data_IF_524150790139
#
_entry.id   IF_524150790139
#
_cell.length_a   1.000
_cell.length_b   1.000
_cell.length_c   1.000
_cell.angle_alpha   90.00
_cell.angle_beta   90.00
_cell.angle_gamma   90.00
#
_symmetry.space_group_name_H-M   'P 1'
#
loop_
_entity.id
_entity.type
_entity.pdbx_description
1 polymer ?
#
# COMPACT_ATOMS: atom_id res chain seq x y z
N UNK A 1 7.66 -2.75 -11.73
CA UNK A 1 6.53 -3.14 -12.88
C UNK A 1 5.43 -3.48 -12.33
N UNK A 2 4.27 -2.58 -12.61
CA UNK A 2 3.16 -2.11 -11.85
C UNK A 2 2.40 -3.81 -12.87
N UNK A 3 1.74 -4.64 -12.49
CA UNK A 3 1.14 -5.94 -12.69
C UNK A 3 -0.41 -5.72 -13.06
N UNK A 4 -0.85 -5.04 -14.11
CA UNK A 4 -2.11 -4.17 -14.10
C UNK A 4 -3.16 -6.04 -14.51
N UNK A 5 -3.79 -6.67 -13.59
CA UNK A 5 -4.46 -7.33 -13.93
C UNK A 5 -6.03 -6.84 -14.47
N UNK A 6 -5.81 -6.57 -16.13
CA UNK A 6 -7.19 -6.18 -16.38
C UNK A 6 -7.93 -7.30 -16.85
N UNK A 7 -9.36 -6.25 -16.09
CA UNK A 7 -10.77 -7.31 -16.85
C UNK A 7 -11.43 -6.13 -17.29
N UNK A 8 -12.49 -7.01 -17.69
CA UNK A 8 -13.40 -6.37 -19.22
C UNK A 8 -14.43 -5.23 -18.55
N UNK A 9 -14.42 -5.34 -17.12
CA UNK A 9 -15.08 -4.23 -16.63
C UNK A 9 -15.10 -3.05 -16.99
N UNK A 10 -15.23 -1.77 -17.86
CA UNK A 10 -15.59 -0.55 -18.05
C UNK A 10 -15.02 0.47 -16.75
N UNK A 11 -13.82 0.77 -16.84
CA UNK A 11 -13.05 2.00 -16.68
C UNK A 11 -13.61 2.76 -15.28
N UNK A 12 -14.00 2.16 -13.86
CA UNK A 12 -13.79 3.30 -13.22
C UNK A 12 -12.92 2.46 -11.67
N UNK A 13 -12.62 1.51 -11.81
CA UNK A 13 -11.67 1.14 -10.91
C UNK A 13 -10.54 0.81 -11.06
N UNK A 14 -9.21 0.93 -10.49
CA UNK A 14 -8.32 -0.24 -10.95
C UNK A 14 -7.38 -0.75 -10.08
N UNK A 15 -7.40 -2.05 -9.61
CA UNK A 15 -6.54 -2.68 -8.64
C UNK A 15 -5.06 -2.67 -8.99
N UNK A 16 -4.11 -1.73 -8.52
CA UNK A 16 -2.80 -1.26 -8.89
C UNK A 16 -1.93 -2.60 -7.72
N UNK A 17 -1.07 -3.49 -8.38
CA UNK A 17 -0.24 -4.35 -7.15
C UNK A 17 0.88 -2.74 -7.60
N UNK A 18 1.40 -2.52 -5.67
CA UNK A 18 2.23 -1.75 -5.44
C UNK A 18 3.25 -2.54 -4.18
N UNK A 19 4.21 -1.99 -4.11
CA UNK A 19 5.21 -2.49 -3.20
C UNK A 19 5.82 -1.45 -2.26
N UNK A 20 5.44 -1.00 -1.00
CA UNK A 20 6.58 -0.20 -0.24
C UNK A 20 6.87 -0.87 1.29
N UNK A 21 7.68 0.13 1.63
CA UNK A 21 8.66 -0.06 2.63
C UNK A 21 7.92 0.93 4.04
N UNK A 22 7.43 0.15 4.67
CA UNK A 22 6.47 0.63 5.83
C UNK A 22 7.17 0.32 7.29
N UNK A 23 7.59 1.76 7.70
CA UNK A 23 8.51 1.90 8.87
C UNK A 23 7.11 1.53 10.28
N UNK A 24 7.35 0.74 11.29
CA UNK A 24 6.37 0.55 12.23
C UNK A 24 7.52 0.79 13.27
N UNK A 25 7.00 1.71 14.23
CA UNK A 25 7.35 2.04 15.55
C UNK A 25 7.36 0.82 16.89
N UNK A 26 8.24 1.07 17.50
CA UNK A 26 8.03 -0.27 18.69
C UNK A 26 6.64 0.35 19.33
N UNK A 27 6.15 1.07 19.59
CA UNK A 27 4.82 1.18 20.49
C UNK A 27 3.80 0.66 19.92
N UNK A 28 3.53 0.19 18.14
CA UNK A 28 2.61 -0.40 17.57
C UNK A 28 2.75 -1.92 17.50
N UNK A 29 3.92 -2.18 17.90
CA UNK A 29 4.32 -3.99 18.17
C UNK A 29 3.01 -4.64 19.01
N UNK A 30 2.36 -4.30 20.04
CA UNK A 30 1.57 -4.80 20.73
C UNK A 30 -0.39 -5.27 19.87
N UNK A 31 -0.25 -4.56 18.45
CA UNK A 31 -1.28 -4.52 17.97
C UNK A 31 -1.25 -5.72 16.36
N UNK A 32 -2.15 -6.08 15.75
CA UNK A 32 -2.18 -6.97 15.04
C UNK A 32 -1.46 -6.14 13.91
N UNK A 33 -0.48 -6.78 13.31
CA UNK A 33 0.47 -6.34 12.39
C UNK A 33 -0.03 -6.29 11.17
N UNK A 34 -0.93 -6.49 10.38
CA UNK A 34 -1.97 -6.53 9.38
C UNK A 34 -2.57 -5.32 9.42
N UNK A 35 -3.29 -5.02 10.97
CA UNK A 35 -4.33 -3.73 11.30
C UNK A 35 -2.74 -2.42 11.03
N UNK A 36 -2.07 -2.67 11.66
CA UNK A 36 -0.80 -1.95 11.89
C UNK A 36 -0.11 -1.67 10.31
N UNK A 37 -0.26 -2.08 9.80
CA UNK A 37 0.41 -2.26 8.35
C UNK A 37 -0.93 -1.19 7.41
N UNK A 38 -1.95 -1.98 7.74
CA UNK A 38 -2.97 -1.28 6.53
C UNK A 38 -3.16 0.41 7.03
N UNK A 39 -3.49 0.39 8.25
CA UNK A 39 -3.61 1.55 8.93
C UNK A 39 -2.41 2.76 8.13
N UNK A 40 -1.22 2.45 8.68
CA UNK A 40 0.13 2.72 7.78
C UNK A 40 0.19 2.86 6.55
N UNK A 41 -0.29 1.86 5.47
CA UNK A 41 -0.42 2.56 4.55
C UNK A 41 -1.61 3.35 3.77
N UNK A 42 -2.91 3.15 3.99
CA UNK A 42 -4.10 4.15 4.13
C UNK A 42 -2.92 5.51 4.94
N UNK A 43 -2.66 5.82 5.88
CA UNK A 43 -2.53 7.20 5.87
C UNK A 43 -1.57 8.15 4.86
N UNK A 44 -0.54 7.21 4.55
CA UNK A 44 0.32 7.15 3.51
C UNK A 44 0.06 7.40 1.81
N UNK A 45 -1.21 6.59 1.53
CA UNK A 45 -1.50 6.84 0.32
C UNK A 45 -2.53 7.20 -0.08
N UNK A 46 -3.73 7.02 1.05
CA UNK A 46 -5.53 7.71 0.92
C UNK A 46 -4.88 9.16 0.22
N UNK A 47 -5.72 9.33 -0.71
CA UNK A 47 -6.54 11.04 -1.10
C UNK A 47 -4.87 11.48 -2.02
N UNK A 48 -3.96 10.72 -2.32
CA UNK A 48 -2.95 10.89 -3.24
C UNK A 48 -3.11 10.52 -4.58
N UNK A 49 -2.69 11.36 -5.58
CA UNK A 49 -2.53 11.25 -7.27
C UNK A 49 -1.55 10.32 -6.83
N UNK A 50 -1.27 9.74 -7.76
CA UNK A 50 0.26 8.76 -8.42
C UNK A 50 0.10 9.15 -10.16
N UNK A 51 0.86 10.31 -10.51
CA UNK A 51 0.68 10.50 -11.76
C UNK A 51 0.74 8.72 -12.95
N UNK A 52 -0.06 9.03 -13.91
CA UNK A 52 -0.23 7.48 -14.92
C UNK A 52 -1.24 6.35 -13.83
N UNK A 53 -1.66 6.63 -12.78
CA UNK A 53 -2.57 5.57 -12.18
C UNK A 53 -3.76 6.52 -11.85
N UNK A 54 -3.74 7.58 -11.34
CA UNK A 54 -5.06 8.30 -10.38
C UNK A 54 -5.56 8.89 -9.28
N UNK A 55 -6.03 8.87 -8.63
CA UNK A 55 -6.62 8.83 -7.48
C UNK A 55 -6.17 7.54 -6.65
N UNK A 56 -5.93 7.50 -5.31
CA UNK A 56 -5.53 6.26 -4.51
C UNK A 56 -6.87 6.68 -3.44
N UNK A 57 -7.64 5.49 -3.62
CA UNK A 57 -8.50 5.05 -2.07
C UNK A 57 -8.06 4.44 -0.80
N UNK A 58 -7.88 3.18 -1.04
CA UNK A 58 -7.72 2.45 0.35
C UNK A 58 -6.80 1.24 -0.31
N UNK A 59 -6.44 0.65 0.63
CA UNK A 59 -5.43 -0.81 0.62
C UNK A 59 -6.60 -1.94 0.46
N UNK A 60 -6.88 -2.73 -0.77
CA UNK A 60 -7.87 -3.38 -1.02
C UNK A 60 -7.47 -4.92 0.33
N UNK A 61 -5.94 -5.93 -0.35
CA UNK A 61 -5.44 -6.55 0.19
C UNK A 61 -4.22 -7.03 0.32
N UNK A 62 -3.39 -7.42 1.58
CA UNK A 62 -1.58 -7.65 1.10
C UNK A 62 -1.59 -8.22 0.93
N UNK A 63 -0.43 -9.11 0.12
CA UNK A 63 -0.66 -10.29 -0.72
C UNK A 63 0.90 -10.97 -0.33
N UNK A 64 2.25 -10.01 0.53
CA UNK A 64 2.81 -10.76 1.07
C UNK A 64 3.67 -9.60 2.02
N UNK A 65 3.39 -10.43 2.85
CA UNK A 65 4.20 -9.54 3.55
C UNK A 65 6.00 -9.78 4.07
N UNK A 66 6.55 -9.06 3.53
CA UNK A 66 8.06 -9.79 3.51
C UNK A 66 9.01 -9.35 4.64
N UNK A 67 10.05 -9.64 4.66
CA UNK A 67 11.04 -9.91 6.19
C UNK A 67 11.31 -8.26 6.53
N UNK A 68 10.89 -8.59 7.74
CA UNK A 68 11.34 -7.09 8.66
C UNK A 68 12.75 -7.11 8.49
N UNK A 69 13.11 -5.71 9.14
CA UNK A 69 14.69 -5.78 9.59
C UNK A 69 14.30 -4.19 10.59
N UNK A 70 15.23 -4.33 11.11
CA UNK A 70 15.34 -3.46 12.18
C UNK A 70 16.25 -2.33 12.31
N UNK A 71 16.52 -1.40 12.02
CA UNK A 71 17.85 -0.57 11.81
C UNK A 71 18.45 0.11 12.95
N UNK A 72 19.56 -0.34 13.18
CA UNK A 72 20.28 -0.11 14.58
C UNK A 72 20.49 1.80 14.71
N UNK A 73 20.05 1.60 15.47
CA UNK A 73 19.60 3.34 15.46
C UNK A 73 18.37 4.06 16.37
N UNK A 74 17.43 3.46 15.12
CA UNK A 74 15.46 4.17 15.25
C UNK A 74 15.04 2.82 15.82
N UNK A 75 15.34 1.59 15.99
CA UNK A 75 14.56 0.58 16.57
C UNK A 75 13.36 0.30 16.46
N UNK A 76 12.88 1.09 14.97
CA UNK A 76 11.95 0.62 14.48
C UNK A 76 12.05 -0.50 13.32
N UNK A 77 10.89 -0.96 13.31
CA UNK A 77 10.93 -2.53 11.88
C UNK A 77 10.50 -1.68 10.62
N UNK A 78 11.41 -1.82 9.62
CA UNK A 78 11.16 -2.05 8.23
C UNK A 78 10.55 -2.90 7.50
N UNK A 79 9.52 -3.04 7.36
CA UNK A 79 8.98 -4.40 6.55
C UNK A 79 8.55 -3.94 5.17
N UNK A 80 8.97 -4.53 4.45
CA UNK A 80 8.37 -4.52 2.63
C UNK A 80 7.22 -5.37 2.29
N UNK A 81 6.32 -4.82 2.04
CA UNK A 81 4.57 -5.62 1.88
C UNK A 81 4.21 -4.93 0.41
N UNK A 82 3.86 -6.21 -0.20
CA UNK A 82 3.65 -6.28 -1.89
C UNK A 82 1.77 -6.31 -1.45
N UNK A 83 1.18 -5.21 -1.99
CA UNK A 83 -0.30 -5.15 -1.77
C UNK A 83 -0.92 -4.83 -3.45
N UNK A 84 -2.45 -4.87 -2.85
CA UNK A 84 -3.20 -4.20 -4.00
C UNK A 84 -3.83 -3.08 -3.13
N UNK A 85 -3.66 -1.70 -4.22
CA UNK A 85 -4.67 -0.91 -3.65
C UNK A 85 -5.61 -0.11 -4.67
N UNK A 86 -6.74 -0.04 -4.65
CA UNK A 86 -8.28 0.74 -5.07
C UNK A 86 -7.39 1.80 -5.50
N UNK A 87 -7.09 2.18 -6.69
CA UNK A 87 -7.16 3.26 -7.69
C UNK A 87 -8.24 3.96 -8.22
N UNK A 88 -8.96 4.64 -8.70
CA UNK A 88 -9.71 5.40 -9.67
C UNK A 88 -8.59 6.65 -10.74
N UNK A 89 -8.66 5.84 -12.04
CA UNK A 89 -8.10 6.62 -13.08
C UNK A 89 -9.36 7.41 -13.64
N UNK A 90 -9.47 8.53 -12.74
CA UNK A 90 -9.82 9.93 -13.48
C UNK A 90 -8.95 10.01 -14.51
N UNK A 91 -9.33 9.43 -15.64
CA UNK A 91 -8.52 10.37 -17.00
C UNK A 91 -9.03 12.20 -16.79
N UNK A 92 -8.00 12.68 -15.87
CA UNK A 92 -7.73 14.41 -15.92
C UNK A 92 -7.03 14.48 -17.29
N UNK A 93 -8.19 14.54 -18.56
CA UNK A 93 -7.42 14.38 -19.83
C UNK A 93 -8.28 16.53 -19.53
#
# INVERSE_FOLDING_TARGET
>A
MVTISRSPFSKMFVLALMEDTVRIKPHNFGSPFEEVLMKQLNARLTNKIVPGLGLCLFVYDLIEVGVSYILPGDGSTHTRVKFRFVVISTICR
#
